data_IF_706850149821
#
_entry.id   IF_706850149821
#
_cell.length_a   1.000
_cell.length_b   1.000
_cell.length_c   1.000
_cell.angle_alpha   90.00
_cell.angle_beta   90.00
_cell.angle_gamma   90.00
#
_symmetry.space_group_name_H-M   'P 1'
#
loop_
_entity.id
_entity.type
_entity.pdbx_description
1 polymer ?
#
# COMPACT_ATOMS: atom_id res chain seq x y z
N UNK A 1 -14.42 0.00 5.39
CA UNK A 1 -14.29 -1.24 5.21
C UNK A 1 -15.18 -1.57 3.92
N UNK A 2 -14.32 -2.91 3.47
CA UNK A 2 -14.49 -3.15 2.00
C UNK A 2 -15.08 -4.54 1.62
N UNK A 3 -15.63 -5.03 1.37
CA UNK A 3 -15.58 -6.38 0.79
C UNK A 3 -15.44 -6.77 -0.38
N UNK A 4 -14.12 -7.27 -0.84
CA UNK A 4 -14.08 -7.83 -2.38
C UNK A 4 -14.31 -9.10 -2.58
N UNK A 5 -15.08 -8.94 -3.55
CA UNK A 5 -15.14 -10.75 -4.05
C UNK A 5 -14.63 -11.48 -4.82
N UNK A 6 -13.83 -12.34 -5.19
CA UNK A 6 -13.15 -12.82 -6.13
C UNK A 6 -14.13 -13.76 -7.50
N UNK A 7 -14.02 -13.33 -8.67
CA UNK A 7 -14.95 -13.54 -9.44
C UNK A 7 -14.36 -14.36 -10.52
N UNK A 8 -14.87 -16.05 -10.54
CA UNK A 8 -13.89 -16.79 -11.79
C UNK A 8 -14.20 -16.32 -12.79
N UNK A 9 -12.42 -16.14 -13.81
CA UNK A 9 -13.00 -15.54 -15.15
C UNK A 9 -13.30 -14.28 -14.91
N UNK A 10 -13.40 -13.48 -13.93
CA UNK A 10 -13.75 -11.96 -14.07
C UNK A 10 -13.20 -10.82 -13.40
N UNK A 11 -13.66 -9.61 -13.33
CA UNK A 11 -13.36 -8.95 -12.21
C UNK A 11 -13.11 -9.04 -11.12
N UNK A 12 -12.46 -9.13 -10.12
CA UNK A 12 -13.05 -8.68 -8.64
C UNK A 12 -14.17 -7.72 -8.33
N UNK A 13 -15.08 -8.51 -7.62
CA UNK A 13 -16.23 -7.32 -7.36
C UNK A 13 -16.01 -6.63 -5.85
N UNK A 14 -16.11 -5.15 -6.17
CA UNK A 14 -16.25 -4.59 -4.84
C UNK A 14 -18.26 -4.67 -4.75
N UNK A 15 -18.27 -5.46 -3.49
CA UNK A 15 -19.66 -5.63 -3.11
C UNK A 15 -20.34 -4.35 -2.13
N UNK A 16 -19.34 -4.01 -1.29
CA UNK A 16 -20.23 -2.83 -0.59
C UNK A 16 -18.89 -2.24 0.34
N UNK A 17 -18.96 -1.09 0.20
CA UNK A 17 -17.81 -0.13 1.64
C UNK A 17 -18.96 0.53 2.62
N UNK A 18 -18.23 0.63 3.43
CA UNK A 18 -18.64 1.42 4.91
C UNK A 18 -17.61 1.45 5.82
N UNK A 19 -17.82 2.86 5.98
CA UNK A 19 -17.23 3.79 6.98
C UNK A 19 -17.85 3.78 8.51
N UNK A 20 -17.12 3.34 9.54
CA UNK A 20 -17.69 3.27 10.66
C UNK A 20 -16.77 3.80 11.73
N UNK A 21 -17.17 4.78 12.35
CA UNK A 21 -16.31 5.25 13.94
C UNK A 21 -15.42 4.16 14.42
N UNK A 22 -14.58 4.18 14.29
CA UNK A 22 -13.58 3.41 15.74
C UNK A 22 -13.21 3.81 16.77
N UNK A 23 -13.89 4.75 17.68
CA UNK A 23 -13.67 4.69 18.73
C UNK A 23 -14.53 3.69 19.59
N UNK A 24 -15.35 2.63 19.33
CA UNK A 24 -15.75 1.63 20.37
C UNK A 24 -15.31 0.23 19.14
N UNK A 25 -14.10 0.09 18.67
CA UNK A 25 -13.95 -1.00 17.93
C UNK A 25 -14.67 -2.69 17.92
N UNK A 26 -14.64 -3.24 19.15
CA UNK A 26 -15.55 -4.09 19.62
C UNK A 26 -16.89 -3.87 19.30
N UNK A 27 -17.50 -2.99 19.37
CA UNK A 27 -18.65 -2.69 19.22
C UNK A 27 -19.30 -2.92 18.27
N UNK A 28 -18.30 -1.68 16.99
CA UNK A 28 -18.30 -1.82 15.70
C UNK A 28 -18.26 -3.19 14.98
N UNK A 29 -17.45 -3.89 15.18
CA UNK A 29 -16.96 -4.95 14.67
C UNK A 29 -18.10 -6.11 14.83
N UNK A 30 -19.07 -5.71 15.87
CA UNK A 30 -20.20 -7.24 16.67
C UNK A 30 -21.28 -6.66 15.47
N UNK A 31 -21.41 -5.34 15.57
CA UNK A 31 -22.72 -4.62 14.64
C UNK A 31 -22.75 -5.41 13.24
N UNK A 32 -21.55 -4.89 12.46
CA UNK A 32 -21.24 -5.33 11.42
C UNK A 32 -21.05 -7.16 11.08
N UNK A 33 -20.75 -7.49 11.97
CA UNK A 33 -20.79 -9.44 12.08
C UNK A 33 -22.18 -9.75 11.99
N UNK A 34 -23.35 -8.72 12.40
CA UNK A 34 -24.66 -9.24 12.28
C UNK A 34 -25.38 -8.56 11.12
N UNK A 35 -24.76 -7.26 10.59
CA UNK A 35 -25.44 -6.67 9.60
C UNK A 35 -24.99 -7.54 8.08
N UNK A 36 -23.55 -7.63 8.33
CA UNK A 36 -22.84 -8.02 6.76
C UNK A 36 -22.50 -8.90 6.83
N UNK A 37 -22.61 -9.71 7.91
CA UNK A 37 -22.46 -11.23 7.88
C UNK A 37 -20.94 -11.47 7.99
N UNK A 38 -20.06 -10.96 8.01
CA UNK A 38 -18.83 -10.51 8.23
C UNK A 38 -17.88 -11.71 9.06
N UNK A 39 -18.44 -12.95 9.49
CA UNK A 39 -17.85 -14.33 10.03
C UNK A 39 -18.05 -15.39 9.20
N UNK A 40 -18.76 -14.62 7.76
CA UNK A 40 -18.39 -16.07 6.62
C UNK A 40 -17.01 -15.62 5.75
N UNK A 41 -16.56 -14.33 5.56
CA UNK A 41 -15.60 -13.55 4.94
C UNK A 41 -14.45 -13.71 5.48
N UNK A 42 -13.06 -14.08 4.90
CA UNK A 42 -12.11 -13.72 5.09
C UNK A 42 -12.06 -12.05 5.89
N UNK A 43 -11.16 -11.92 6.67
CA UNK A 43 -10.51 -10.76 7.62
C UNK A 43 -9.25 -10.15 7.66
N UNK A 44 -8.74 -8.63 6.86
CA UNK A 44 -7.90 -8.69 6.81
C UNK A 44 -7.90 -7.22 7.55
N UNK A 45 -7.53 -6.92 8.92
CA UNK A 45 -7.25 -5.73 9.02
C UNK A 45 -5.83 -5.03 8.24
N UNK A 46 -5.86 -3.51 8.90
CA UNK A 46 -4.97 -2.75 8.01
C UNK A 46 -3.73 -2.05 9.68
N UNK A 47 -2.92 -1.36 9.52
CA UNK A 47 -1.91 -0.91 10.47
C UNK A 47 -2.29 0.31 9.99
N UNK A 48 -2.43 0.99 10.52
CA UNK A 48 -2.55 2.70 10.28
C UNK A 48 -0.54 2.82 9.82
N UNK A 49 -0.20 3.60 9.72
CA UNK A 49 1.62 3.94 9.04
C UNK A 49 2.21 4.47 10.41
N UNK A 50 1.47 5.08 11.29
CA UNK A 50 2.29 5.46 12.61
C UNK A 50 2.38 4.04 13.23
N UNK A 51 1.59 2.75 13.00
CA UNK A 51 1.87 1.61 14.22
C UNK A 51 3.03 0.84 13.86
N UNK A 52 3.70 0.88 12.31
CA UNK A 52 4.72 0.16 11.90
C UNK A 52 5.96 0.66 11.36
N UNK A 53 6.82 0.42 11.12
CA UNK A 53 8.14 0.51 10.23
C UNK A 53 8.60 -0.65 8.88
N UNK A 54 8.74 -0.15 7.97
CA UNK A 54 9.15 -0.24 6.65
C UNK A 54 10.99 -0.72 6.91
N UNK A 55 11.44 -1.20 7.18
CA UNK A 55 13.07 -1.32 6.58
C UNK A 55 13.73 -2.35 5.55
N UNK A 56 14.37 -2.03 5.01
CA UNK A 56 15.14 -2.77 3.49
C UNK A 56 16.22 -3.11 3.73
N UNK A 57 17.05 -4.35 3.74
CA UNK A 57 17.93 -4.55 4.04
C UNK A 57 18.47 -5.79 3.50
N UNK A 58 19.67 -6.19 3.63
CA UNK A 58 20.26 -7.22 3.06
C UNK A 58 19.33 -8.61 3.72
N UNK A 59 18.77 -9.55 2.84
CA UNK A 59 18.81 -10.70 2.92
C UNK A 59 19.95 -12.03 4.39
N UNK A 60 19.70 -12.38 5.26
CA UNK A 60 20.52 -13.05 6.01
C UNK A 60 20.77 -14.30 5.27
N UNK A 61 22.64 -14.58 5.06
CA UNK A 61 23.28 -15.19 4.50
C UNK A 61 22.64 -16.60 5.49
N UNK A 62 22.75 -17.42 4.53
CA UNK A 62 22.68 -19.41 4.83
C UNK A 62 21.56 -19.38 5.91
N UNK A 63 20.54 -18.80 5.67
CA UNK A 63 18.80 -18.91 6.74
C UNK A 63 17.65 -18.86 5.93
N UNK A 64 17.12 -20.11 5.54
CA UNK A 64 15.92 -20.19 5.21
C UNK A 64 15.28 -19.01 4.93
N UNK A 65 14.66 -18.65 4.07
CA UNK A 65 13.73 -17.64 3.96
C UNK A 65 12.52 -17.71 5.02
N UNK A 66 12.06 -18.46 5.63
CA UNK A 66 10.84 -19.30 6.49
C UNK A 66 11.34 -18.56 8.06
N UNK A 67 12.52 -18.29 7.96
CA UNK A 67 13.27 -18.53 9.45
C UNK A 67 14.31 -16.80 9.59
N UNK A 68 13.80 -15.69 8.25
CA UNK A 68 13.89 -14.44 7.52
C UNK A 68 13.36 -13.59 8.92
N UNK A 69 12.51 -13.78 9.31
CA UNK A 69 11.65 -13.08 10.55
C UNK A 69 12.19 -12.61 11.73
N UNK A 70 12.54 -14.52 12.15
CA UNK A 70 13.49 -13.85 13.17
C UNK A 70 15.01 -14.02 13.19
N UNK A 71 15.56 -14.38 12.19
CA UNK A 71 16.79 -13.66 12.05
C UNK A 71 17.23 -12.20 11.79
N UNK A 72 16.01 -11.29 11.37
CA UNK A 72 16.48 -10.04 10.85
C UNK A 72 15.93 -9.16 12.20
N UNK A 73 15.44 -9.83 13.50
CA UNK A 73 14.90 -9.39 14.66
C UNK A 73 15.67 -8.62 15.46
N UNK A 74 17.48 -9.26 15.29
CA UNK A 74 18.58 -8.37 16.20
C UNK A 74 18.82 -7.26 14.84
N UNK A 75 18.56 -7.44 13.81
CA UNK A 75 19.25 -6.26 13.42
C UNK A 75 18.14 -4.53 13.50
N UNK A 76 17.07 -5.05 13.67
CA UNK A 76 15.89 -4.09 13.88
C UNK A 76 16.05 -3.38 15.28
N UNK A 77 16.72 -3.99 16.46
CA UNK A 77 16.80 -3.02 17.65
C UNK A 77 17.82 -2.22 17.33
N UNK A 78 18.58 -1.60 16.56
CA UNK A 78 19.40 -0.19 16.25
C UNK A 78 18.35 0.66 15.17
N UNK A 79 17.15 0.08 14.67
CA UNK A 79 16.42 0.82 13.59
C UNK A 79 14.91 1.12 13.69
N UNK A 80 14.56 0.82 14.44
CA UNK A 80 13.33 1.08 14.95
C UNK A 80 13.62 1.90 16.22
N UNK A 81 12.46 2.47 16.52
CA UNK A 81 12.09 3.34 17.40
C UNK A 81 11.50 3.19 18.71
N UNK A 82 10.95 1.66 18.89
CA UNK A 82 10.35 0.68 19.55
C UNK A 82 10.73 -0.34 20.17
N UNK A 83 10.52 -0.56 21.23
CA UNK A 83 11.22 -2.40 21.52
C UNK A 83 10.91 -3.02 20.65
N UNK A 84 11.90 -4.17 20.49
CA UNK A 84 11.33 -5.33 19.50
C UNK A 84 11.50 -6.65 19.77
N UNK A 85 11.35 -6.37 21.58
CA UNK A 85 11.03 -7.77 22.39
C UNK A 85 9.38 -7.31 22.26
N UNK A 86 8.69 -8.59 21.85
CA UNK A 86 7.37 -8.80 21.59
C UNK A 86 6.76 -8.23 20.42
N UNK A 87 7.38 -7.28 19.42
CA UNK A 87 7.13 -6.92 18.30
C UNK A 87 6.63 -8.04 17.12
N UNK A 88 5.29 -7.67 16.76
CA UNK A 88 5.00 -8.59 15.42
C UNK A 88 6.15 -8.00 14.90
N UNK A 89 6.71 -9.19 14.17
CA UNK A 89 7.66 -8.84 12.58
C UNK A 89 7.57 -9.69 11.59
N UNK A 90 7.23 -9.57 10.74
CA UNK A 90 6.74 -9.64 9.21
C UNK A 90 8.06 -9.65 7.73
N UNK A 91 8.23 -10.50 6.97
CA UNK A 91 9.35 -9.93 5.90
C UNK A 91 8.68 -10.36 4.85
N UNK A 92 8.82 -9.09 3.63
CA UNK A 92 8.53 -9.12 2.50
C UNK A 92 10.67 -9.33 1.16
N UNK A 93 10.15 -10.45 0.77
CA UNK A 93 11.41 -10.80 0.04
C UNK A 93 11.40 -10.04 -1.39
N UNK A 94 12.57 -9.04 -1.65
CA UNK A 94 12.72 -8.61 -2.89
C UNK A 94 12.77 -9.23 -3.83
N UNK A 95 12.33 -9.18 -5.20
CA UNK A 95 12.50 -10.35 -6.27
C UNK A 95 14.46 -10.34 -6.73
N UNK A 96 14.04 -11.91 -6.50
CA UNK A 96 16.04 -12.28 -7.42
C UNK A 96 16.30 -11.55 -8.58
N UNK A 97 17.43 -10.83 -9.36
CA UNK A 97 17.45 -11.17 -10.63
C UNK A 97 17.02 -9.32 -11.24
N UNK A 98 16.64 -8.81 -9.95
CA UNK A 98 16.31 -7.37 -10.12
C UNK A 98 17.40 -6.30 -9.94
N UNK A 99 18.12 -6.40 -9.25
CA UNK A 99 19.21 -5.46 -9.18
C UNK A 99 21.12 -6.27 -9.22
N UNK A 100 22.03 -5.40 -9.45
CA UNK A 100 23.42 -6.12 -9.52
C UNK A 100 23.79 -6.64 -8.40
N UNK A 101 23.18 -6.70 -7.25
CA UNK A 101 23.64 -6.83 -5.90
C UNK A 101 23.93 -8.52 -5.90
N UNK A 102 25.22 -8.63 -5.51
CA UNK A 102 25.07 -10.67 -5.26
C UNK A 102 23.93 -10.87 -3.70
N UNK A 103 23.66 -10.25 -2.78
CA UNK A 103 23.18 -10.54 -1.78
C UNK A 103 21.72 -10.07 -2.18
N UNK A 104 20.66 -11.07 -1.43
CA UNK A 104 19.05 -10.95 -1.85
C UNK A 104 18.65 -10.11 -0.91
N UNK A 105 17.93 -9.33 -1.30
CA UNK A 105 17.37 -8.56 -0.42
C UNK A 105 16.11 -8.44 0.28
N UNK A 106 15.96 -7.95 1.61
CA UNK A 106 14.16 -8.30 1.89
C UNK A 106 13.95 -7.15 2.52
N UNK A 107 12.52 -6.45 2.21
CA UNK A 107 11.76 -5.41 3.33
C UNK A 107 11.53 -6.04 4.70
N UNK A 108 11.72 -5.56 5.37
CA UNK A 108 11.27 -6.00 7.02
C UNK A 108 10.18 -4.98 7.72
N UNK A 109 9.58 -5.63 7.81
CA UNK A 109 8.56 -4.84 8.81
C UNK A 109 7.90 -5.19 10.37
N UNK A 110 8.14 -3.82 10.71
CA UNK A 110 8.00 -4.02 12.26
C UNK A 110 7.50 -3.22 13.07
N UNK A 111 6.22 -3.92 13.92
CA UNK A 111 4.93 -3.11 14.57
C UNK A 111 5.15 -3.67 15.85
N UNK A 112 4.77 -2.40 16.97
CA UNK A 112 5.12 -2.61 18.38
C UNK A 112 4.11 -3.45 19.00
N UNK A 113 4.55 -4.47 19.92
CA UNK A 113 2.99 -4.76 20.34
C UNK A 113 2.44 -4.21 21.11
N UNK A 114 2.05 -3.18 21.49
CA UNK A 114 1.10 -2.32 22.05
C UNK A 114 0.07 -1.70 20.84
N UNK A 115 0.48 -1.28 19.62
CA UNK A 115 -0.42 -1.31 18.40
C UNK A 115 -1.07 -2.52 17.76
N UNK A 116 -0.19 -3.77 17.97
CA UNK A 116 -1.09 -5.25 17.44
C UNK A 116 -1.99 -5.62 18.05
N UNK A 117 -1.56 -6.05 19.54
CA UNK A 117 -2.07 -6.85 20.72
C UNK A 117 -3.55 -6.22 20.62
N UNK A 118 -3.94 -5.13 21.23
CA UNK A 118 -5.04 -4.41 21.04
C UNK A 118 -6.06 -4.68 19.79
N UNK A 119 -5.58 -4.23 18.70
CA UNK A 119 -6.59 -4.66 17.52
C UNK A 119 -6.53 -6.10 17.39
N UNK A 120 -5.67 -6.81 17.55
CA UNK A 120 -5.91 -8.99 17.92
C UNK A 120 -7.07 -9.37 18.89
N UNK A 121 -6.97 -7.94 20.07
CA UNK A 121 -7.73 -8.86 21.07
C UNK A 121 -9.52 -8.25 21.04
N UNK A 122 -9.71 -7.09 20.47
CA UNK A 122 -11.13 -5.92 19.97
C UNK A 122 -11.28 -7.48 19.12
N UNK A 123 -10.76 -7.60 17.89
CA UNK A 123 -11.51 -8.81 17.30
C UNK A 123 -11.78 -9.91 17.90
N UNK A 124 -10.74 -10.31 18.59
CA UNK A 124 -11.22 -11.67 19.36
C UNK A 124 -12.59 -11.32 19.97
N UNK A 125 -12.62 -10.44 20.85
CA UNK A 125 -13.62 -10.23 21.66
C UNK A 125 -15.13 -9.71 21.03
N UNK A 126 -14.73 -9.39 19.63
CA UNK A 126 -15.93 -9.54 19.03
C UNK A 126 -16.37 -10.50 18.60
N UNK A 127 -15.71 -11.88 18.36
CA UNK A 127 -16.23 -12.83 17.55
C UNK A 127 -15.67 -13.31 16.22
N UNK A 128 -14.55 -12.12 15.96
CA UNK A 128 -14.16 -11.85 14.35
C UNK A 128 -12.85 -11.90 14.64
N UNK A 129 -11.73 -12.26 14.86
CA UNK A 129 -10.74 -12.60 14.71
C UNK A 129 -10.06 -12.56 13.53
N UNK A 130 -9.01 -11.72 13.25
CA UNK A 130 -8.08 -11.45 11.66
C UNK A 130 -7.51 -12.39 11.53
N UNK A 131 -8.01 -13.09 9.96
CA UNK A 131 -6.87 -13.99 9.32
C UNK A 131 -5.52 -13.30 9.00
N UNK A 132 -5.75 -12.07 8.70
CA UNK A 132 -4.06 -11.57 8.53
C UNK A 132 -4.41 -9.86 8.74
N UNK A 133 -3.07 -9.42 9.22
CA UNK A 133 -3.00 -7.73 9.46
C UNK A 133 -2.15 -7.68 8.25
N UNK A 134 -2.43 -6.20 7.52
CA UNK A 134 -1.52 -6.26 6.54
C UNK A 134 -1.33 -4.36 6.81
N UNK A 135 -0.57 -3.46 5.53
CA UNK A 135 0.44 -2.25 6.11
C UNK A 135 -0.47 -2.18 4.80
N UNK A 136 -0.19 -0.65 4.49
CA UNK A 136 -0.59 0.25 3.33
C UNK A 136 0.95 -0.31 1.93
N UNK A 137 1.75 -0.41 2.33
CA UNK A 137 2.27 -1.14 1.38
C UNK A 137 2.34 -2.18 0.56
N UNK A 138 1.79 -3.43 0.97
CA UNK A 138 1.58 -4.56 0.69
C UNK A 138 -0.12 -4.05 0.09
N UNK A 139 -0.95 -3.40 0.99
CA UNK A 139 -2.18 -3.19 0.29
C UNK A 139 -2.18 -2.07 -1.48
N UNK A 140 -1.16 -0.86 -1.50
CA UNK A 140 -0.67 -0.92 -2.71
C UNK A 140 -0.11 -1.85 -3.67
N UNK A 141 0.96 -2.85 -3.48
CA UNK A 141 1.08 -3.91 -4.00
C UNK A 141 0.05 -4.57 -4.81
N UNK A 142 -1.10 -5.08 -4.21
CA UNK A 142 -2.15 -5.62 -4.53
C UNK A 142 -2.56 -5.11 -5.74
N UNK A 143 -2.85 -3.64 -5.69
CA UNK A 143 -3.90 -2.94 -6.68
C UNK A 143 -2.77 -2.59 -8.18
N UNK A 144 -1.35 -2.61 -7.61
CA UNK A 144 -0.18 -2.46 -8.74
C UNK A 144 0.19 -3.63 -9.27
N UNK A 145 0.03 -4.77 -8.36
CA UNK A 145 -0.27 -6.16 -9.64
C UNK A 145 -1.43 -6.19 -10.15
N UNK A 146 -2.88 -5.84 -10.25
CA UNK A 146 -3.54 -5.85 -11.36
C UNK A 146 -3.57 -5.37 -12.61
N UNK A 147 -2.65 -4.11 -12.61
CA UNK A 147 -2.03 -3.41 -13.70
C UNK A 147 -0.86 -3.75 -14.05
N UNK A 148 0.41 -4.57 -13.74
CA UNK A 148 1.42 -4.46 -13.74
C UNK A 148 1.52 -4.95 -15.20
N UNK A 149 2.45 -4.59 -16.41
CA UNK A 149 3.02 -4.73 -17.00
C UNK A 149 3.83 -5.94 -16.74
N UNK A 150 3.85 -7.11 -17.76
CA UNK A 150 4.55 -7.96 -17.76
C UNK A 150 6.01 -7.70 -18.06
N UNK A 151 7.09 -8.30 -17.50
CA UNK A 151 8.26 -8.16 -17.30
C UNK A 151 9.06 -7.06 -17.06
N UNK A 152 7.90 -5.96 -16.38
CA UNK A 152 8.70 -5.08 -16.53
C UNK A 152 8.04 -3.85 -15.18
N UNK A 153 8.47 -3.21 -14.57
CA UNK A 153 8.94 -2.62 -13.06
C UNK A 153 7.77 -1.97 -13.08
N UNK A 154 6.32 -1.51 -12.07
CA UNK A 154 5.31 -0.34 -12.08
C UNK A 154 5.56 0.53 -11.33
N UNK A 155 5.74 1.84 -11.32
CA UNK A 155 6.04 2.71 -9.89
C UNK A 155 4.12 3.34 -9.44
N UNK A 156 3.23 2.89 -8.34
CA UNK A 156 2.22 3.35 -8.08
C UNK A 156 2.33 4.26 -7.02
N UNK A 157 1.91 5.16 -6.94
CA UNK A 157 1.82 6.64 -6.26
C UNK A 157 0.45 7.31 -5.07
N UNK A 158 0.25 6.36 -3.97
CA UNK A 158 -1.04 6.77 -3.06
C UNK A 158 -0.70 8.38 -2.51
N UNK A 159 -1.61 9.28 -2.44
CA UNK A 159 -1.50 10.69 -2.46
C UNK A 159 -2.24 10.60 -0.96
N UNK A 160 -2.29 11.20 -0.12
CA UNK A 160 -2.78 11.22 1.24
C UNK A 160 -3.16 12.77 2.15
N UNK A 161 -3.72 13.43 2.30
CA UNK A 161 -3.77 15.22 2.28
C UNK A 161 -2.49 15.73 2.97
N UNK A 162 -1.65 14.59 4.14
CA UNK A 162 -0.16 15.15 4.46
C UNK A 162 0.95 14.16 3.98
N UNK A 163 0.73 13.02 3.25
CA UNK A 163 2.04 12.36 2.65
C UNK A 163 1.07 11.40 1.45
N UNK A 164 2.63 11.38 0.83
CA UNK A 164 2.52 10.21 -0.25
C UNK A 164 2.77 8.83 -0.30
N UNK A 165 2.56 7.90 -0.07
CA UNK A 165 3.23 6.44 -0.39
C UNK A 165 3.46 5.88 -2.04
N UNK A 166 5.12 6.05 -2.14
CA UNK A 166 5.19 5.24 -3.43
C UNK A 166 5.75 4.10 -3.30
N UNK A 167 5.17 2.86 -4.26
CA UNK A 167 5.65 1.47 -3.98
C UNK A 167 5.94 1.52 -5.48
N UNK A 168 7.04 0.33 -5.85
CA UNK A 168 7.86 0.14 -7.38
C UNK A 168 7.28 -1.42 -6.86
N UNK A 169 6.31 -1.77 -8.11
CA UNK A 169 6.56 -3.42 -8.23
C UNK A 169 7.03 -4.13 -9.60
N UNK A 170 7.03 -5.65 -9.13
CA UNK A 170 7.83 -6.40 -10.49
C UNK A 170 7.25 -7.74 -10.10
N UNK A 171 6.64 -8.50 -11.03
CA UNK A 171 6.10 -9.74 -10.78
C UNK A 171 5.13 -10.05 -10.04
N UNK A 172 4.60 -8.56 -9.50
CA UNK A 172 3.34 -8.56 -8.66
C UNK A 172 3.64 -8.83 -7.44
N UNK A 173 5.40 -7.99 -6.64
CA UNK A 173 5.81 -8.33 -5.87
C UNK A 173 6.09 -7.17 -5.81
N UNK A 174 6.59 -6.61 -4.24
CA UNK A 174 7.24 -4.96 -3.68
C UNK A 174 8.63 -4.92 -4.24
N UNK A 175 9.11 -4.16 -5.27
CA UNK A 175 11.06 -3.81 -4.53
C UNK A 175 11.11 -2.85 -3.87
N UNK A 176 10.58 -1.64 -3.82
CA UNK A 176 10.72 -0.75 -2.69
C UNK A 176 8.96 -0.10 -2.79
N UNK A 177 9.21 0.26 -1.04
CA UNK A 177 8.33 1.11 -0.65
C UNK A 177 9.27 2.45 -0.19
N UNK A 178 8.44 3.63 -0.68
CA UNK A 178 9.08 5.16 0.04
C UNK A 178 8.14 5.78 0.73
N UNK A 179 7.62 6.59 1.93
CA UNK A 179 7.36 7.44 2.39
C UNK A 179 7.38 8.83 1.60
N UNK A 180 6.73 9.89 1.53
CA UNK A 180 7.38 11.03 1.00
C UNK A 180 6.10 11.57 1.67
N UNK A 181 7.09 13.32 2.84
CA UNK A 181 6.47 13.90 3.24
C UNK A 181 5.64 15.33 2.58
N UNK A 182 5.06 14.97 1.42
CA UNK A 182 4.72 15.84 0.72
C UNK A 182 2.94 15.70 0.81
N UNK A 183 2.53 17.41 1.33
CA UNK A 183 0.93 17.86 1.23
C UNK A 183 0.96 18.18 -0.20
N UNK A 184 0.22 17.16 -0.96
CA UNK A 184 -0.60 17.90 -1.95
C UNK A 184 -1.74 18.50 -1.50
N UNK A 185 -1.61 19.75 -1.39
CA UNK A 185 -2.35 21.23 -1.21
C UNK A 185 -4.17 20.18 -2.16
N UNK A 186 -5.21 20.53 -1.24
CA UNK A 186 -5.94 19.90 -1.94
C UNK A 186 -6.55 20.95 -3.02
N UNK A 187 -6.98 20.82 -4.30
CA UNK A 187 -7.47 21.80 -5.88
C UNK A 187 -7.90 23.01 -5.63
N UNK A 188 -8.52 22.86 -4.74
CA UNK A 188 -10.29 23.05 -4.42
C UNK A 188 -10.09 25.18 -4.01
N UNK A 189 -9.39 24.99 -2.67
CA UNK A 189 -8.70 25.99 -2.17
C UNK A 189 -7.34 27.19 -2.39
N UNK A 190 -7.04 26.40 -2.83
CA UNK A 190 -5.02 26.87 -3.14
C UNK A 190 -5.47 28.01 -4.80
N UNK A 191 -4.51 28.63 -4.62
CA UNK A 191 -3.80 30.13 -5.93
C UNK A 191 -3.39 28.76 -6.39
N UNK A 192 -3.54 28.84 -7.77
CA UNK A 192 -2.53 28.50 -8.57
C UNK A 192 -1.19 28.20 -8.92
N UNK A 193 -0.35 29.17 -8.30
CA UNK A 193 1.20 29.21 -8.61
C UNK A 193 0.89 28.34 -6.94
N UNK A 194 0.54 27.80 -6.16
CA UNK A 194 0.98 27.37 -5.01
C UNK A 194 0.68 26.03 -5.15
N UNK A 195 -0.46 25.71 -5.74
CA UNK A 195 -0.40 24.52 -6.70
C UNK A 195 0.39 24.00 -7.68
N UNK A 196 0.98 24.82 -8.53
CA UNK A 196 2.11 24.40 -9.19
C UNK A 196 3.42 24.08 -8.49
N UNK A 197 3.35 25.49 -7.70
CA UNK A 197 4.79 24.94 -7.06
C UNK A 197 4.87 23.78 -6.29
N UNK A 198 3.82 23.25 -5.80
CA UNK A 198 3.65 22.12 -4.93
C UNK A 198 3.92 21.03 -5.17
N UNK A 199 3.39 21.36 -7.02
CA UNK A 199 3.73 19.82 -8.17
C UNK A 199 4.88 19.86 -8.35
N UNK A 200 5.84 21.14 -8.49
CA UNK A 200 7.09 21.09 -8.73
C UNK A 200 8.34 20.23 -7.76
N UNK A 201 7.76 20.51 -6.65
CA UNK A 201 8.30 20.06 -5.31
C UNK A 201 8.09 18.49 -5.71
N UNK A 202 6.60 17.85 -5.63
CA UNK A 202 6.93 16.18 -5.61
C UNK A 202 7.08 15.70 -6.93
N UNK A 203 7.43 16.20 -7.90
CA UNK A 203 8.21 16.22 -9.64
C UNK A 203 9.33 15.92 -9.27
N UNK A 204 10.27 17.00 -8.40
CA UNK A 204 11.46 17.05 -8.16
C UNK A 204 12.08 15.73 -7.41
N UNK A 205 11.22 15.62 -6.01
CA UNK A 205 11.05 14.33 -5.01
C UNK A 205 10.81 12.56 -5.82
N UNK A 206 10.15 12.67 -6.76
CA UNK A 206 9.81 11.52 -7.85
C UNK A 206 10.66 11.64 -8.28
N UNK A 207 11.45 12.25 -9.13
CA UNK A 207 12.27 12.17 -10.08
C UNK A 207 14.14 11.73 -8.83
N UNK A 208 14.25 12.49 -7.87
CA UNK A 208 15.09 11.60 -7.16
C UNK A 208 14.72 10.48 -6.55
N UNK A 209 13.79 10.01 -6.40
CA UNK A 209 13.31 8.45 -6.05
C UNK A 209 13.67 7.64 -6.80
N UNK A 210 12.97 7.78 -7.85
CA UNK A 210 12.73 7.11 -9.39
C UNK A 210 14.67 6.83 -9.65
N UNK A 211 15.20 8.25 -9.69
CA UNK A 211 16.91 7.79 -10.21
C UNK A 211 17.58 6.85 -9.20
N UNK A 212 17.02 7.00 -7.74
CA UNK A 212 17.49 5.67 -6.62
C UNK A 212 17.01 4.58 -6.85
N UNK A 213 16.19 4.66 -7.50
CA UNK A 213 15.58 2.85 -7.63
C UNK A 213 15.69 2.26 -8.55
N UNK A 214 16.42 3.24 -9.94
CA UNK A 214 16.71 2.77 -11.14
C UNK A 214 18.24 2.07 -10.80
N UNK A 215 18.79 3.06 -9.85
CA UNK A 215 20.38 2.71 -9.89
C UNK A 215 19.99 1.47 -8.83
N UNK A 216 19.17 1.27 -8.06
CA UNK A 216 19.27 0.02 -7.11
C UNK A 216 18.70 -1.14 -7.83
N UNK A 217 18.07 -0.81 -8.80
CA UNK A 217 17.44 -2.09 -9.61
C UNK A 217 17.52 -2.01 -11.10
N UNK A 218 18.73 -1.94 -11.47
CA UNK A 218 18.94 -1.37 -12.73
C UNK A 218 18.75 -2.86 -13.68
N UNK A 219 18.52 -4.29 -13.19
CA UNK A 219 18.19 -5.02 -14.23
C UNK A 219 16.67 -5.46 -14.37
N UNK A 220 16.02 -4.04 -14.18
CA UNK A 220 14.91 -4.01 -14.67
C UNK A 220 14.20 -2.42 -14.90
N UNK A 221 13.59 -2.77 -15.98
CA UNK A 221 12.98 -1.27 -16.50
C UNK A 221 11.76 -0.97 -16.32
N UNK A 222 11.63 0.23 -15.16
CA UNK A 222 10.13 1.13 -15.53
C UNK A 222 9.76 1.11 -16.26
N UNK A 223 8.24 1.00 -16.20
CA UNK A 223 7.14 1.09 -17.10
C UNK A 223 6.78 2.33 -17.38
N UNK A 224 6.16 2.81 -16.28
CA UNK A 224 5.42 4.17 -15.76
C UNK A 224 4.88 4.63 -14.37
N UNK A 225 4.76 5.53 -14.00
CA UNK A 225 3.98 5.70 -12.79
C UNK A 225 2.76 5.90 -12.32
N UNK A 226 2.31 5.60 -11.75
CA UNK A 226 0.36 5.67 -11.77
C UNK A 226 0.27 6.07 -10.51
N UNK A 227 -0.64 6.75 -10.41
CA UNK A 227 -1.29 8.63 -10.00
C UNK A 227 -3.06 7.51 -9.21
N UNK A 228 -2.57 7.50 -7.81
CA UNK A 228 -4.16 6.82 -7.49
C UNK A 228 -5.05 7.47 -7.62
N UNK A 229 -6.68 7.29 -7.77
CA UNK A 229 -7.42 8.12 -7.80
C UNK A 229 -7.52 9.49 -6.81
N UNK A 230 -7.49 10.50 -7.22
CA UNK A 230 -7.87 11.69 -5.79
C UNK A 230 -7.95 12.62 -6.67
N UNK A 231 -8.97 13.66 -6.09
CA UNK A 231 -9.32 14.91 -6.54
C UNK A 231 -7.68 15.89 -7.44
N UNK A 232 -7.99 16.11 -8.42
CA UNK A 232 -6.89 16.79 -9.22
C UNK A 232 -6.16 15.32 -10.03
N UNK A 233 -6.04 14.34 -9.95
CA UNK A 233 -5.05 13.40 -10.29
C UNK A 233 -4.60 13.81 -12.15
N UNK A 234 -5.22 13.91 -12.73
CA UNK A 234 -5.35 14.08 -14.25
C UNK A 234 -4.15 15.32 -14.28
N UNK A 235 -4.27 17.00 -13.45
CA UNK A 235 -3.56 17.90 -13.48
C UNK A 235 -2.56 17.55 -13.07
N UNK A 236 -2.19 16.69 -12.06
CA UNK A 236 -0.35 16.05 -10.97
C UNK A 236 -0.61 15.08 -12.57
N UNK A 237 -0.96 14.53 -13.40
CA UNK A 237 -0.24 13.41 -14.32
C UNK A 237 0.43 14.36 -15.11
N UNK A 238 -0.33 15.41 -15.92
CA UNK A 238 -0.10 16.39 -16.71
C UNK A 238 0.78 17.54 -16.39
N UNK A 239 1.05 17.89 -15.10
CA UNK A 239 2.40 18.76 -15.10
C UNK A 239 3.32 17.43 -14.64
N UNK A 240 3.23 16.28 -14.11
CA UNK A 240 4.62 15.56 -14.10
C UNK A 240 5.19 14.47 -14.89
N UNK A 241 4.04 14.57 -16.28
CA UNK A 241 4.70 13.86 -17.38
C UNK A 241 5.99 15.07 -18.04
N UNK A 242 5.87 15.97 -18.19
CA UNK A 242 7.03 16.53 -18.98
C UNK A 242 8.54 16.84 -17.52
N UNK A 243 8.38 16.23 -16.60
CA UNK A 243 9.03 16.54 -15.57
C UNK A 243 10.20 15.09 -15.53
N UNK A 244 9.43 13.70 -15.82
CA UNK A 244 9.64 12.55 -15.29
C UNK A 244 10.12 11.91 -16.29
N UNK A 245 10.92 10.33 -16.63
CA UNK A 245 11.29 10.22 -18.14
C UNK A 245 10.33 9.08 -18.49
N UNK A 246 9.84 8.77 -17.00
CA UNK A 246 8.44 7.60 -17.46
C UNK A 246 7.46 8.20 -17.70
N UNK A 247 6.37 7.32 -18.62
CA UNK A 247 4.72 7.80 -18.66
C UNK A 247 4.22 8.10 -17.05
N UNK A 248 3.75 9.01 -17.03
CA UNK A 248 2.75 9.38 -16.00
C UNK A 248 1.46 8.95 -16.19
N UNK A 249 0.55 8.41 -15.67
CA UNK A 249 -0.74 8.00 -15.94
C UNK A 249 -1.74 8.38 -14.55
N UNK A 250 -3.04 8.38 -14.47
CA UNK A 250 -3.75 8.27 -13.55
C UNK A 250 -4.42 6.27 -13.58
N UNK A 251 -4.38 5.73 -12.18
CA UNK A 251 -4.52 4.42 -12.09
C UNK A 251 -5.96 4.42 -12.24
N UNK A 252 -6.35 3.23 -13.20
CA UNK A 252 -8.10 3.44 -14.23
C UNK A 252 -8.05 2.09 -13.49
N UNK A 253 -8.52 1.84 -11.93
CA UNK A 253 -9.23 0.89 -11.31
C UNK A 253 -10.61 0.02 -12.34
N UNK A 254 -11.38 0.31 -12.84
CA UNK A 254 -12.95 0.50 -13.71
C UNK A 254 -12.02 -0.78 -14.86
N UNK A 255 -10.67 -0.65 -15.08
CA UNK A 255 -10.68 -1.64 -15.84
C UNK A 255 -10.14 -3.01 -15.79
N UNK A 256 -10.05 -3.09 -14.59
CA UNK A 256 -9.69 -4.36 -13.39
C UNK A 256 -10.35 -5.29 -12.43
N UNK A 257 -11.40 -3.68 -11.57
CA UNK A 257 -12.32 -4.50 -10.66
C UNK A 257 -13.45 -3.86 -11.23
N UNK A 258 -14.53 -4.35 -10.95
CA UNK A 258 -15.78 -4.36 -10.84
C UNK A 258 -16.55 -3.49 -9.79
N UNK A 259 -17.40 -2.21 -10.13
CA UNK A 259 -18.11 -1.74 -8.77
C UNK A 259 -19.48 -1.70 -9.24
N UNK A 260 -20.09 -2.38 -10.26
CA UNK A 260 -21.74 -2.59 -10.21
C UNK A 260 -22.56 -2.12 -8.91
N UNK A 261 -21.88 -2.71 -8.00
CA UNK A 261 -22.75 -2.47 -6.26
C UNK A 261 -22.07 -1.29 -5.51
N UNK A 262 -21.25 -0.26 -6.28
CA UNK A 262 -20.23 0.67 -5.55
C UNK A 262 -20.21 1.67 -6.18
N UNK A 263 -21.25 2.38 -7.25
CA UNK A 263 -20.78 3.33 -8.53
C UNK A 263 -20.25 4.49 -8.17
N UNK A 264 -20.57 4.84 -7.00
CA UNK A 264 -20.50 5.96 -6.32
C UNK A 264 -18.85 6.42 -6.16
N UNK A 265 -18.24 5.03 -5.89
CA UNK A 265 -16.49 5.09 -5.78
C UNK A 265 -15.97 5.67 -7.02
N UNK A 266 -17.02 5.48 -8.22
CA UNK A 266 -16.28 5.65 -9.80
C UNK A 266 -16.29 7.27 -9.55
N UNK A 267 -17.35 7.87 -9.06
CA UNK A 267 -17.98 9.48 -9.18
C UNK A 267 -17.36 10.43 -7.99
N UNK A 268 -17.27 9.70 -7.22
CA UNK A 268 -16.16 10.38 -6.19
C UNK A 268 -14.83 9.96 -5.89
N UNK A 269 -13.71 10.79 -6.38
CA UNK A 269 -12.26 10.15 -6.33
C UNK A 269 -12.10 10.61 -5.07
N UNK A 270 -12.42 11.46 -3.87
CA UNK A 270 -11.77 11.70 -2.91
C UNK A 270 -12.63 9.94 -1.98
N UNK A 271 -13.65 9.79 -2.25
CA UNK A 271 -14.36 8.41 -1.39
C UNK A 271 -13.26 7.38 -1.89
N UNK A 272 -13.10 7.28 -2.92
CA UNK A 272 -12.09 5.83 -3.89
C UNK A 272 -10.84 6.03 -3.18
N UNK A 273 -10.24 7.51 -2.89
CA UNK A 273 -9.06 7.38 -2.59
C UNK A 273 -8.88 6.52 -0.86
N UNK A 274 -9.95 7.36 -0.15
CA UNK A 274 -10.04 7.00 1.33
C UNK A 274 -10.01 5.41 0.99
N UNK A 275 -10.97 5.02 0.11
CA UNK A 275 -11.42 3.09 0.02
C UNK A 275 -10.17 2.02 -0.34
N UNK A 276 -8.79 2.97 -1.05
CA UNK A 276 -7.91 2.31 -1.58
C UNK A 276 -7.24 1.71 -1.30
N UNK A 277 -6.38 1.71 0.04
CA UNK A 277 -5.77 0.46 0.88
C UNK A 277 -6.96 0.03 1.26
N UNK A 278 -8.06 -0.26 1.70
CA UNK A 278 -8.83 -1.25 1.93
C UNK A 278 -9.29 -2.26 0.74
N UNK A 279 -9.62 -1.83 -0.07
CA UNK A 279 -9.78 -2.40 -1.43
C UNK A 279 -8.33 -3.48 -1.77
N UNK A 280 -7.49 -2.87 -1.39
CA UNK A 280 -6.13 -3.75 -1.82
C UNK A 280 -5.68 -4.62 -1.01
N UNK A 281 -5.93 -3.98 0.60
CA UNK A 281 -5.77 -5.57 1.39
C UNK A 281 -6.93 -6.46 1.28
N UNK A 282 -8.53 -6.19 0.96
CA UNK A 282 -9.41 -7.19 0.10
C UNK A 282 -9.10 -8.01 -0.78
N UNK A 283 -7.83 -7.52 -1.82
CA UNK A 283 -7.61 -8.24 -2.85
C UNK A 283 -6.41 -9.65 -2.30
N UNK A 284 -6.13 -9.73 -1.34
CA UNK A 284 -4.71 -10.23 -0.74
C UNK A 284 -5.33 -11.52 -0.66
N UNK A 285 -4.50 -12.54 -1.94
CA UNK A 285 -4.52 -14.12 -1.55
C UNK A 285 -4.16 -14.33 -0.67
N UNK A 286 -4.63 -15.80 -0.40
CA UNK A 286 -4.29 -16.62 0.85
C UNK A 286 -2.93 -17.00 1.20
#
# INVERSE_FOLDING_TARGET
MVLVQPVAGGKPAIRWTEHTPWDQPTHALQSLRRSRALHRHRRVALLQRSQYQCVTMDAPADVPRTDWAAAVRWRLLDTVDFAVDGAAIDVLAVPEGTSYRAQAQLIAVAAAADQVHPLVEQAIDAGMPWQAIDITETALRNLSALVEPEGRAQALRHCQPHHATLVVTYGSELLSARQMDLALLLPDETDDAVRAQAYDQAGLELQRTLDGIERAFGQVTLARLLITPMPGAAALCEHLGPLLYVPVAPLQLDAVLDFSDVPELLTDASLLNRQLCAIGAALREA
#
